data_IF_690581546010
#
_entry.id   IF_690581546010
#
_cell.length_a   1.000
_cell.length_b   1.000
_cell.length_c   1.000
_cell.angle_alpha   90.00
_cell.angle_beta   90.00
_cell.angle_gamma   90.00
#
_symmetry.space_group_name_H-M   'P 1'
#
loop_
_entity.id
_entity.type
_entity.pdbx_description
1 polymer ?
#
# COMPACT_ATOMS: atom_id res chain seq x y z
N UNK A 1 21.68 9.27 18.33
CA UNK A 1 20.79 8.93 17.52
C UNK A 1 20.12 10.78 16.52
N UNK A 2 21.25 11.08 15.55
CA UNK A 2 20.74 12.42 15.01
C UNK A 2 18.91 12.58 14.69
N UNK A 3 18.31 13.61 15.22
CA UNK A 3 16.49 13.73 15.59
C UNK A 3 16.46 14.73 14.25
N UNK A 4 15.74 14.23 13.12
CA UNK A 4 15.36 15.32 11.36
C UNK A 4 14.22 15.99 12.55
N UNK A 5 14.42 17.33 11.88
CA UNK A 5 13.43 18.12 12.06
C UNK A 5 12.54 18.51 11.04
N UNK A 6 11.18 18.33 11.41
CA UNK A 6 9.89 19.18 10.61
C UNK A 6 9.15 18.29 9.71
N UNK A 7 8.30 17.34 9.66
CA UNK A 7 7.15 16.97 8.57
C UNK A 7 6.97 15.62 9.16
N UNK A 8 5.25 15.50 9.00
CA UNK A 8 4.87 13.77 9.16
C UNK A 8 5.45 13.04 8.01
N UNK A 9 6.00 12.31 7.76
CA UNK A 9 6.78 11.52 6.55
C UNK A 9 5.64 10.36 6.96
N UNK A 10 4.45 10.92 7.66
CA UNK A 10 3.53 9.50 8.04
C UNK A 10 2.33 9.67 6.18
N UNK A 11 2.22 8.31 5.84
CA UNK A 11 1.59 8.73 5.01
C UNK A 11 0.04 7.53 5.72
N UNK A 12 -0.56 8.04 5.37
CA UNK A 12 -2.43 6.98 5.25
C UNK A 12 -2.45 5.76 4.74
N UNK A 13 -2.31 5.03 5.26
CA UNK A 13 -1.31 3.25 4.75
C UNK A 13 -2.80 2.78 4.21
N UNK A 14 -3.90 3.29 4.29
CA UNK A 14 -5.28 2.82 3.09
C UNK A 14 -5.05 3.13 1.80
N UNK A 15 -4.52 4.28 1.78
CA UNK A 15 -4.37 5.12 0.31
C UNK A 15 -2.69 4.33 -0.03
N UNK A 16 -2.10 4.06 0.34
CA UNK A 16 -0.73 3.44 0.08
C UNK A 16 -0.64 2.19 -0.68
N UNK A 17 -1.47 1.04 0.28
CA UNK A 17 -2.26 0.32 -0.08
C UNK A 17 -3.15 -0.30 -1.01
N UNK A 18 -3.07 -1.15 -1.85
CA UNK A 18 -3.78 -1.62 -3.41
C UNK A 18 -3.30 -2.58 -3.29
N UNK A 19 -4.64 -3.49 -3.13
CA UNK A 19 -4.64 -4.82 -3.36
C UNK A 19 -5.56 -5.03 -4.83
N UNK A 20 -4.21 -6.12 -5.93
CA UNK A 20 -4.85 -6.14 -7.07
C UNK A 20 -5.14 -7.58 -7.63
N UNK A 21 -6.03 -8.24 -7.60
CA UNK A 21 -6.34 -9.38 -7.96
C UNK A 21 -5.80 -9.79 -9.82
N UNK A 22 -4.85 -10.56 -9.82
CA UNK A 22 -4.43 -11.26 -10.96
C UNK A 22 -4.75 -12.36 -11.35
N UNK A 23 -4.46 -12.94 -12.48
CA UNK A 23 -4.82 -14.58 -12.66
C UNK A 23 -3.45 -15.64 -13.31
N UNK A 24 -2.56 -14.22 -13.82
CA UNK A 24 -1.22 -14.99 -14.45
C UNK A 24 -0.50 -14.07 -13.73
N UNK A 25 1.42 -14.32 -13.75
CA UNK A 25 2.42 -14.04 -13.47
C UNK A 25 2.22 -12.20 -14.30
N UNK A 26 2.36 -12.29 -15.69
CA UNK A 26 2.46 -11.19 -16.44
C UNK A 26 1.53 -9.83 -16.19
N UNK A 27 0.03 -10.38 -15.26
CA UNK A 27 -0.39 -9.23 -15.09
C UNK A 27 0.15 -8.54 -14.27
N UNK A 28 0.61 -9.09 -13.16
CA UNK A 28 1.59 -7.90 -12.04
C UNK A 28 2.17 -6.81 -12.91
N UNK A 29 2.55 -7.39 -14.12
CA UNK A 29 3.66 -6.32 -14.89
C UNK A 29 3.39 -5.26 -15.53
N UNK A 30 1.68 -6.07 -16.00
CA UNK A 30 1.04 -4.94 -17.24
C UNK A 30 -0.33 -4.59 -16.30
N UNK A 31 -0.57 -4.75 -14.94
CA UNK A 31 -1.31 -4.08 -14.27
C UNK A 31 -1.76 -2.99 -14.60
N UNK A 32 -2.80 -2.36 -15.08
CA UNK A 32 -3.52 -0.75 -15.31
C UNK A 32 -3.03 -0.06 -14.24
N UNK A 33 -2.19 0.95 -14.41
CA UNK A 33 -2.50 2.27 -13.30
C UNK A 33 -3.86 2.18 -12.98
N UNK A 34 -4.19 2.50 -11.15
CA UNK A 34 -5.61 2.32 -10.98
C UNK A 34 -6.27 0.96 -11.00
N UNK A 35 -6.00 -0.13 -11.41
CA UNK A 35 -6.78 -1.31 -10.31
C UNK A 35 -6.36 -2.08 -9.49
N UNK A 36 -7.35 -2.66 -8.95
CA UNK A 36 -7.73 -3.50 -7.86
C UNK A 36 -8.25 -2.30 -6.79
N UNK A 37 -8.56 -2.19 -5.58
CA UNK A 37 -8.83 -1.83 -4.84
C UNK A 37 -8.13 -1.31 -3.30
N UNK A 38 -8.53 -0.33 -2.40
CA UNK A 38 -7.82 -0.04 -1.31
C UNK A 38 -8.48 -0.69 -0.40
N UNK A 39 -8.16 -0.83 0.87
CA UNK A 39 -8.43 -1.35 1.91
C UNK A 39 -9.16 -0.49 2.80
N UNK A 40 -10.42 -1.01 3.51
CA UNK A 40 -10.97 -0.09 4.63
C UNK A 40 -10.44 0.11 5.56
N UNK A 41 -9.42 -1.04 6.19
CA UNK A 41 -8.87 -0.97 7.22
C UNK A 41 -7.38 -1.96 7.32
N UNK A 42 -6.40 -1.39 7.74
CA UNK A 42 -4.86 -1.35 8.02
C UNK A 42 -4.47 -1.54 9.38
N UNK A 43 -5.43 -0.66 10.57
CA UNK A 43 -4.76 -0.53 12.10
C UNK A 43 -3.93 -2.40 12.68
N UNK A 44 -4.50 -3.02 11.99
CA UNK A 44 -3.73 -4.60 12.73
C UNK A 44 -2.61 -4.86 11.86
N UNK A 45 -1.98 -3.95 11.20
CA UNK A 45 -0.57 -3.98 10.41
C UNK A 45 0.18 -2.99 10.98
N UNK A 46 -0.60 -1.47 10.50
CA UNK A 46 -0.39 -0.24 10.93
C UNK A 46 -0.48 0.73 12.17
N UNK A 47 -0.87 0.00 12.80
CA UNK A 47 -1.11 0.16 14.20
C UNK A 47 -2.84 1.20 14.02
N UNK A 48 -3.44 1.61 15.44
CA UNK A 48 -4.42 2.35 15.42
C UNK A 48 -4.50 3.44 14.69
N UNK A 49 -3.31 4.19 14.02
CA UNK A 49 -3.55 5.45 13.28
C UNK A 49 -3.42 5.21 12.07
N UNK A 50 -2.71 3.71 11.61
CA UNK A 50 -3.37 3.08 10.43
C UNK A 50 -1.86 4.64 9.26
N UNK A 51 -1.31 4.75 9.90
CA UNK A 51 -0.15 5.02 8.81
C UNK A 51 1.50 4.28 8.79
N UNK A 52 2.26 4.90 7.65
CA UNK A 52 3.46 4.17 7.23
C UNK A 52 4.01 5.59 7.21
N UNK A 53 5.23 5.66 8.09
CA UNK A 53 6.36 7.17 8.21
C UNK A 53 7.39 5.70 7.26
N UNK A 54 8.70 6.90 7.16
CA UNK A 54 10.24 6.46 6.28
C UNK A 54 10.18 6.66 5.12
N UNK A 55 8.95 6.80 4.16
CA UNK A 55 8.68 7.13 3.04
C UNK A 55 8.09 8.06 2.34
N UNK A 56 8.57 8.90 1.02
CA UNK A 56 7.92 10.07 1.16
C UNK A 56 6.19 10.22 0.32
N UNK A 57 6.89 8.77 -0.92
CA UNK A 57 5.58 8.24 -1.74
C UNK A 57 5.25 7.17 -1.69
N UNK A 58 5.11 6.39 -1.00
CA UNK A 58 4.75 4.84 -0.72
C UNK A 58 3.34 4.62 -1.58
N UNK A 59 3.85 3.25 -2.46
CA UNK A 59 2.65 2.54 -2.93
C UNK A 59 2.99 1.13 -2.91
N UNK A 60 2.24 0.21 -1.98
CA UNK A 60 1.94 -0.85 -1.67
C UNK A 60 1.03 -1.31 -2.62
N UNK A 61 1.63 -2.56 -3.71
CA UNK A 61 1.00 -2.93 -4.42
C UNK A 61 0.73 -4.78 -3.94
N UNK A 62 -0.14 -5.00 -3.38
CA UNK A 62 -0.26 -6.41 -2.94
C UNK A 62 -1.34 -7.65 -4.08
N UNK A 63 -0.26 -8.32 -5.05
CA UNK A 63 -0.77 -9.30 -5.97
C UNK A 63 -1.06 -10.18 -5.61
N UNK A 64 -2.71 -10.86 -5.37
CA UNK A 64 -3.47 -12.18 -5.40
C UNK A 64 -4.07 -12.71 -6.39
N UNK A 65 -3.17 -14.33 -6.93
CA UNK A 65 -4.00 -14.75 -7.76
C UNK A 65 -5.47 -14.96 -7.74
N UNK A 66 -6.00 -14.86 -8.25
CA UNK A 66 -7.78 -15.43 -8.42
C UNK A 66 -7.49 -17.20 -8.85
N UNK A 67 -7.83 -18.16 -7.85
CA UNK A 67 -8.17 -18.84 -9.05
C UNK A 67 -9.58 -19.28 -9.31
N UNK A 68 -10.33 -18.95 -9.87
CA UNK A 68 -11.69 -18.93 -10.89
C UNK A 68 -11.85 -20.47 -11.38
#
# INVERSE_FOLDING_TARGET
>A
GIKVPGGSHALESKKAIRFIPVSTIDDVANTPEGAGFHPTFTHQMFGDEEEISGYTHASVKVCTRVML
#
